data_IF_402268292316
#
_entry.id   IF_402268292316
#
_cell.length_a   1.000
_cell.length_b   1.000
_cell.length_c   1.000
_cell.angle_alpha   90.00
_cell.angle_beta   90.00
_cell.angle_gamma   90.00
#
_symmetry.space_group_name_H-M   'P 1'
#
loop_
_entity.id
_entity.type
_entity.pdbx_description
1 polymer ?
#
# COMPACT_ATOMS: atom_id res chain seq x y z
N UNK A 1 -28.32 32.27 13.82
CA UNK A 1 -27.75 31.90 13.05
C UNK A 1 -26.88 32.11 12.70
N UNK A 2 -25.69 32.72 13.16
CA UNK A 2 -23.95 32.22 13.16
C UNK A 2 -23.94 31.40 14.19
N UNK A 3 -24.58 31.32 15.63
CA UNK A 3 -24.27 30.71 16.01
C UNK A 3 -24.76 28.76 15.44
N UNK A 4 -25.82 28.90 15.04
CA UNK A 4 -26.28 27.44 14.17
C UNK A 4 -25.06 27.36 13.17
N UNK A 5 -24.85 27.82 12.10
CA UNK A 5 -23.81 27.76 11.08
C UNK A 5 -22.50 27.39 11.76
N UNK A 6 -22.16 27.65 12.87
CA UNK A 6 -20.68 27.54 13.55
C UNK A 6 -20.83 26.11 13.91
N UNK A 7 -22.12 25.49 14.58
CA UNK A 7 -22.52 24.45 15.28
C UNK A 7 -22.78 22.96 13.93
N UNK A 8 -23.45 23.30 12.66
CA UNK A 8 -23.49 22.98 11.78
C UNK A 8 -22.12 22.29 11.03
N UNK A 9 -21.23 23.17 11.01
CA UNK A 9 -19.75 23.10 10.38
C UNK A 9 -19.34 22.28 11.24
N UNK A 10 -19.20 22.19 13.10
CA UNK A 10 -18.80 21.11 13.36
C UNK A 10 -19.27 19.78 13.51
N UNK A 11 -20.57 19.65 13.51
CA UNK A 11 -20.73 18.18 13.30
C UNK A 11 -20.40 17.65 12.38
N UNK A 12 -20.97 18.85 10.73
CA UNK A 12 -20.33 17.95 9.52
C UNK A 12 -19.23 17.56 8.95
N UNK A 13 -17.68 18.23 10.18
CA UNK A 13 -16.61 17.84 9.99
C UNK A 13 -16.28 16.49 11.23
N UNK A 14 -17.13 16.56 12.36
CA UNK A 14 -17.06 15.22 13.25
C UNK A 14 -17.50 14.45 12.36
N UNK A 15 -18.70 14.35 11.61
CA UNK A 15 -19.32 13.17 10.89
C UNK A 15 -18.24 12.73 9.70
N UNK A 16 -17.88 13.66 9.02
CA UNK A 16 -16.73 13.69 8.03
C UNK A 16 -15.58 12.75 8.67
N UNK A 17 -15.05 12.89 9.55
CA UNK A 17 -13.62 12.47 10.64
C UNK A 17 -13.89 11.29 10.79
N UNK A 18 -15.54 10.91 11.27
CA UNK A 18 -15.68 9.65 11.75
C UNK A 18 -15.64 8.36 11.19
N UNK A 19 -16.33 9.01 9.28
CA UNK A 19 -16.22 8.00 8.01
C UNK A 19 -14.71 8.11 7.68
N UNK A 20 -13.80 8.93 8.20
CA UNK A 20 -12.43 8.91 7.65
C UNK A 20 -11.94 7.71 8.81
N UNK A 21 -12.19 7.79 9.92
CA UNK A 21 -11.25 6.76 10.86
C UNK A 21 -12.10 5.45 10.61
N UNK A 22 -13.23 5.23 10.02
CA UNK A 22 -14.27 3.45 10.09
C UNK A 22 -13.53 3.36 8.92
N UNK A 23 -13.43 4.41 7.25
CA UNK A 23 -12.23 4.03 6.53
C UNK A 23 -11.25 3.32 6.50
N UNK A 24 -10.36 4.29 7.27
CA UNK A 24 -9.01 3.79 7.33
C UNK A 24 -9.03 2.14 8.67
N UNK A 25 -10.17 2.10 9.52
CA UNK A 25 -10.23 0.88 10.11
C UNK A 25 -10.33 -0.43 9.03
N UNK A 26 -11.59 -0.21 8.68
CA UNK A 26 -11.38 -1.28 7.61
C UNK A 26 -10.87 -1.56 6.41
N UNK A 27 -9.74 -0.44 5.87
CA UNK A 27 -8.81 -0.37 5.36
C UNK A 27 -7.55 -1.31 5.62
N UNK A 28 -7.21 -1.09 6.98
CA UNK A 28 -6.49 -1.95 7.71
C UNK A 28 -6.99 -3.15 7.86
N UNK A 29 -7.76 -3.89 8.15
CA UNK A 29 -8.22 -4.63 8.40
C UNK A 29 -8.21 -5.64 6.75
N UNK A 30 -8.68 -4.94 5.91
CA UNK A 30 -8.97 -5.82 3.95
C UNK A 30 -7.17 -6.01 3.73
N UNK A 31 -6.14 -5.02 4.20
CA UNK A 31 -4.69 -4.70 4.13
C UNK A 31 -3.99 -6.23 5.05
N UNK A 32 -4.48 -6.57 6.44
CA UNK A 32 -4.08 -7.62 6.98
C UNK A 32 -4.41 -9.08 6.53
N UNK A 33 -5.99 -9.12 5.80
CA UNK A 33 -6.22 -10.19 5.29
C UNK A 33 -5.43 -10.12 3.92
N UNK A 34 -5.34 -9.44 3.17
CA UNK A 34 -4.43 -9.42 1.98
C UNK A 34 -3.17 -10.10 2.27
N UNK A 35 -2.44 -9.68 2.97
CA UNK A 35 -1.27 -9.61 3.99
C UNK A 35 -1.03 -11.30 3.94
N UNK A 36 -1.94 -11.88 4.83
CA UNK A 36 -2.36 -13.32 5.46
C UNK A 36 -2.66 -14.09 3.96
N UNK A 37 -3.28 -13.88 3.37
CA UNK A 37 -3.67 -14.87 1.97
C UNK A 37 -2.33 -14.63 0.88
N UNK A 38 -1.81 -13.68 0.85
CA UNK A 38 -0.41 -13.51 -0.09
C UNK A 38 0.48 -14.46 0.98
N UNK A 39 0.58 -14.70 2.25
CA UNK A 39 1.68 -15.59 2.74
C UNK A 39 1.05 -16.90 2.18
N UNK A 40 -0.23 -16.88 2.90
CA UNK A 40 -0.85 -18.65 2.27
C UNK A 40 -0.25 -19.10 0.96
N UNK A 41 -0.38 -18.30 0.25
CA UNK A 41 -0.25 -18.44 -1.66
C UNK A 41 1.58 -18.57 -1.52
N UNK A 42 2.04 -17.72 -1.13
CA UNK A 42 3.55 -18.40 -1.19
C UNK A 42 3.95 -19.69 -0.76
N UNK A 43 3.67 -20.43 0.12
CA UNK A 43 3.91 -21.56 0.81
C UNK A 43 2.73 -22.54 0.54
N UNK A 44 1.89 -22.26 -0.24
CA UNK A 44 0.70 -23.23 -0.47
C UNK A 44 0.99 -23.86 -1.70
N UNK A 45 0.33 -24.35 -2.22
CA UNK A 45 0.00 -24.91 -4.05
C UNK A 45 0.80 -24.74 -4.71
N UNK A 46 0.11 -24.13 -5.78
CA UNK A 46 1.09 -24.12 -7.50
C UNK A 46 2.40 -23.12 -6.80
N UNK A 47 1.60 -21.79 -6.31
CA UNK A 47 2.30 -20.99 -6.04
C UNK A 47 3.85 -21.42 -5.10
N UNK A 48 3.19 -22.03 -3.81
CA UNK A 48 4.28 -22.05 -2.78
C UNK A 48 5.53 -23.45 -3.56
N UNK A 49 4.98 -24.71 -4.57
CA UNK A 49 6.09 -25.07 -4.93
C UNK A 49 6.90 -24.19 -5.67
N UNK A 50 6.25 -23.58 -6.70
CA UNK A 50 7.48 -22.57 -7.27
C UNK A 50 8.26 -21.19 -6.21
N UNK A 51 7.87 -20.86 -5.25
CA UNK A 51 8.37 -20.26 -4.68
C UNK A 51 9.66 -20.67 -3.94
N UNK A 52 9.47 -22.09 -3.40
CA UNK A 52 10.50 -23.35 -3.05
C UNK A 52 11.10 -23.88 -3.85
N UNK A 53 11.12 -23.31 -5.21
CA UNK A 53 12.00 -23.47 -6.08
C UNK A 53 12.00 -24.89 -6.83
N UNK A 54 10.78 -25.86 -6.85
CA UNK A 54 10.88 -26.83 -6.53
C UNK A 54 9.86 -27.40 -8.52
N UNK A 55 10.13 -28.34 -8.93
CA UNK A 55 9.69 -28.45 -10.52
C UNK A 55 8.36 -28.23 -10.92
N UNK A 56 7.75 -28.18 -11.41
CA UNK A 56 6.28 -27.98 -11.97
C UNK A 56 6.26 -29.10 -13.31
N UNK A 57 5.47 -29.96 -13.19
CA UNK A 57 4.94 -30.71 -14.33
C UNK A 57 6.15 -30.67 -15.52
N UNK A 58 7.05 -31.47 -14.62
CA UNK A 58 8.35 -32.10 -15.21
C UNK A 58 9.63 -30.90 -16.17
N UNK A 59 8.90 -30.09 -15.51
CA UNK A 59 9.57 -28.33 -16.10
C UNK A 59 10.76 -28.18 -15.00
N UNK A 60 12.10 -27.52 -15.50
CA UNK A 60 12.87 -27.35 -14.73
C UNK A 60 12.61 -26.46 -13.71
N UNK A 61 13.49 -26.29 -12.57
CA UNK A 61 13.05 -25.67 -11.68
C UNK A 61 13.02 -24.45 -11.75
N UNK A 62 13.03 -23.05 -11.12
CA UNK A 62 12.65 -21.55 -11.59
C UNK A 62 14.16 -21.30 -11.13
N UNK A 63 14.90 -19.99 -11.48
CA UNK A 63 15.92 -19.52 -11.19
C UNK A 63 16.06 -18.58 -9.72
N UNK A 64 16.69 -18.50 -9.16
CA UNK A 64 16.85 -17.90 -7.86
C UNK A 64 16.14 -16.44 -8.19
N UNK A 65 16.75 -15.96 -9.41
CA UNK A 65 16.20 -14.55 -9.99
C UNK A 65 14.75 -14.75 -10.39
N UNK A 66 14.25 -15.73 -10.58
CA UNK A 66 12.84 -15.74 -11.26
C UNK A 66 12.30 -15.82 -9.67
N UNK A 67 11.97 -16.78 -8.80
CA UNK A 67 11.61 -17.05 -7.77
C UNK A 67 11.45 -15.78 -7.06
N UNK A 68 12.48 -14.59 -6.55
CA UNK A 68 12.74 -13.61 -6.22
C UNK A 68 12.10 -12.13 -6.31
N UNK A 69 12.53 -12.40 -7.72
CA UNK A 69 11.68 -11.36 -8.72
C UNK A 69 10.53 -11.39 -9.23
N UNK A 70 10.63 -12.36 -10.43
CA UNK A 70 9.17 -12.34 -11.54
C UNK A 70 8.33 -12.82 -10.40
N UNK A 71 8.49 -13.81 -9.39
CA UNK A 71 6.82 -14.22 -9.00
C UNK A 71 6.73 -13.30 -8.24
N UNK A 72 7.13 -12.71 -7.71
CA UNK A 72 7.29 -10.92 -6.97
C UNK A 72 6.19 -10.24 -7.39
N UNK A 73 7.14 -9.65 -8.95
CA UNK A 73 6.18 -9.09 -9.97
C UNK A 73 4.65 -9.41 -10.32
N UNK A 74 4.83 -10.56 -10.82
CA UNK A 74 3.88 -11.62 -10.87
C UNK A 74 2.47 -11.48 -10.07
N UNK A 75 2.70 -12.13 -8.49
CA UNK A 75 2.02 -11.64 -8.04
C UNK A 75 1.28 -10.04 -7.52
N UNK A 76 1.97 -9.31 -7.66
CA UNK A 76 1.37 -7.66 -7.41
C UNK A 76 0.91 -7.59 -8.70
N UNK A 77 1.31 -7.83 -9.98
CA UNK A 77 0.75 -7.55 -11.11
C UNK A 77 -0.74 -7.75 -10.77
N UNK A 78 -1.27 -9.48 -10.73
CA UNK A 78 -2.18 -10.02 -10.50
C UNK A 78 -2.89 -9.16 -9.59
N UNK A 79 -2.62 -8.58 -8.28
CA UNK A 79 -3.70 -7.95 -7.32
C UNK A 79 -3.77 -6.47 -8.14
N UNK A 80 -3.16 -5.63 -8.62
CA UNK A 80 -3.22 -4.56 -9.07
C UNK A 80 -3.83 -4.77 -10.97
N UNK A 81 -4.14 -5.47 -11.42
CA UNK A 81 -4.99 -6.11 -12.51
C UNK A 81 -6.24 -6.46 -11.69
N UNK A 82 -6.75 -6.73 -10.81
CA UNK A 82 -7.87 -6.85 -10.53
C UNK A 82 -8.50 -5.49 -9.25
N UNK A 83 -7.78 -4.60 -9.07
CA UNK A 83 -7.68 -3.49 -8.51
C UNK A 83 -8.11 -2.77 -9.57
N UNK A 84 -7.67 -2.45 -10.61
CA UNK A 84 -7.80 -1.74 -11.95
C UNK A 84 -9.03 -2.42 -12.40
N UNK A 85 -9.41 -3.81 -12.60
CA UNK A 85 -10.80 -4.43 -13.05
C UNK A 85 -11.81 -3.45 -12.38
N UNK A 86 -11.66 -3.53 -11.06
CA UNK A 86 -12.68 -3.52 -10.13
C UNK A 86 -13.01 -1.58 -10.55
N UNK A 87 -12.13 -0.73 -10.32
CA UNK A 87 -11.80 0.11 -10.38
C UNK A 87 -12.43 0.85 -11.63
N UNK A 88 -12.00 0.19 -12.37
CA UNK A 88 -12.78 0.90 -14.04
C UNK A 88 -14.11 0.39 -14.25
N UNK A 89 -14.67 -0.95 -13.44
CA UNK A 89 -16.34 -1.14 -13.36
C UNK A 89 -16.76 -0.07 -12.52
N UNK A 90 -16.20 0.61 -11.40
CA UNK A 90 -17.24 1.58 -10.46
C UNK A 90 -17.33 2.61 -11.29
N UNK A 91 -16.12 2.99 -12.05
CA UNK A 91 -15.60 4.40 -12.79
C UNK A 91 -17.34 4.34 -14.62
N UNK A 92 -16.73 3.13 -14.46
CA UNK A 92 -18.59 2.89 -15.24
C UNK A 92 -20.11 2.74 -14.79
N UNK A 93 -19.85 2.38 -14.07
CA UNK A 93 -21.51 2.72 -13.21
C UNK A 93 -21.44 3.64 -13.07
N UNK A 94 -20.73 4.89 -12.16
CA UNK A 94 -21.13 6.57 -12.05
C UNK A 94 -20.74 7.05 -13.43
N UNK A 95 -20.82 6.45 -14.83
CA UNK A 95 -20.79 7.61 -15.63
C UNK A 95 -19.20 8.11 -15.75
N UNK A 96 -18.29 8.09 -15.30
CA UNK A 96 -17.11 8.92 -15.22
C UNK A 96 -16.02 8.72 -16.09
N UNK A 97 -16.29 7.19 -16.95
CA UNK A 97 -15.07 7.16 -17.79
C UNK A 97 -14.88 7.86 -18.81
N UNK A 98 -15.30 8.76 -18.86
CA UNK A 98 -14.95 10.01 -19.76
C UNK A 98 -13.93 11.11 -19.51
N UNK A 99 -14.62 11.20 -18.12
CA UNK A 99 -13.54 12.14 -17.15
C UNK A 99 -12.79 11.72 -16.50
N UNK A 100 -12.30 10.38 -16.38
CA UNK A 100 -11.33 9.11 -16.08
C UNK A 100 -10.25 10.03 -17.41
N UNK A 101 -10.59 9.34 -19.09
CA UNK A 101 -10.01 10.06 -20.19
C UNK A 101 -9.50 11.19 -19.85
N UNK A 102 -10.25 12.65 -19.52
CA UNK A 102 -9.75 13.84 -19.71
C UNK A 102 -8.89 14.07 -18.39
N UNK A 103 -9.20 13.45 -17.23
CA UNK A 103 -7.73 13.28 -15.95
C UNK A 103 -6.56 13.09 -16.36
N UNK A 104 -6.47 12.10 -17.31
CA UNK A 104 -5.23 11.04 -17.18
C UNK A 104 -4.27 12.18 -17.79
N UNK A 105 -4.94 13.22 -18.93
CA UNK A 105 -4.10 14.08 -19.74
C UNK A 105 -4.00 15.23 -19.09
N UNK A 106 -4.55 15.46 -18.30
CA UNK A 106 -4.00 16.66 -17.09
C UNK A 106 -2.58 16.64 -16.35
N UNK A 107 -2.45 17.76 -15.88
CA UNK A 107 -1.24 17.74 -14.90
C UNK A 107 -0.93 16.98 -13.92
N UNK A 108 -2.27 17.09 -13.04
CA UNK A 108 -2.46 16.65 -11.74
C UNK A 108 -2.58 14.70 -12.08
N UNK A 109 -3.33 14.31 -13.29
CA UNK A 109 -3.52 13.24 -13.44
C UNK A 109 -2.10 12.59 -14.09
N UNK A 110 -1.42 12.99 -14.59
CA UNK A 110 -0.10 12.38 -14.94
C UNK A 110 0.78 12.40 -13.53
N UNK A 111 0.89 13.62 -12.47
CA UNK A 111 1.53 13.31 -11.66
C UNK A 111 0.96 11.99 -10.49
N UNK A 112 -0.36 12.13 -10.58
CA UNK A 112 -0.84 10.73 -10.12
C UNK A 112 -0.69 9.32 -10.88
N UNK A 113 -0.23 9.51 -12.03
CA UNK A 113 -0.24 7.94 -12.83
C UNK A 113 1.91 8.09 -12.26
N UNK A 114 2.62 8.76 -12.06
CA UNK A 114 3.95 8.72 -12.24
C UNK A 114 4.04 8.37 -10.43
N UNK A 115 3.24 8.88 -9.59
CA UNK A 115 3.46 8.40 -8.26
C UNK A 115 2.67 6.77 -7.82
N UNK A 116 2.14 6.76 -8.94
CA UNK A 116 1.38 5.49 -8.61
C UNK A 116 2.70 4.13 -9.67
N UNK A 117 2.97 4.87 -10.30
CA UNK A 117 4.32 4.00 -10.60
C UNK A 117 5.26 3.57 -9.73
N UNK A 118 5.19 4.69 -8.89
CA UNK A 118 6.48 4.65 -7.96
C UNK A 118 5.57 3.37 -6.55
N UNK A 119 4.47 3.67 -6.27
CA UNK A 119 3.38 3.07 -5.14
C UNK A 119 3.17 1.92 -5.40
N UNK A 120 2.90 1.75 -6.56
CA UNK A 120 2.10 0.28 -7.11
C UNK A 120 3.18 -0.69 -7.62
N UNK A 121 3.78 -0.77 -9.06
CA UNK A 121 4.79 -1.89 -9.24
C UNK A 121 6.15 -2.06 -7.98
N UNK A 122 7.08 -0.92 -8.36
CA UNK A 122 8.09 -0.60 -7.11
C UNK A 122 7.78 -1.14 -5.97
N UNK A 123 6.85 -0.39 -5.65
CA UNK A 123 7.17 -1.00 -3.73
C UNK A 123 6.39 -1.56 -3.39
N UNK A 124 4.95 -2.28 -4.02
CA UNK A 124 4.17 -4.09 -4.42
C UNK A 124 5.00 -5.53 -4.45
N UNK A 125 5.83 -4.91 -5.44
CA UNK A 125 7.09 -5.58 -5.90
C UNK A 125 8.48 -6.02 -4.67
N UNK A 126 8.63 -4.87 -4.42
CA UNK A 126 9.64 -4.37 -2.91
C UNK A 126 8.70 -5.31 -1.97
N UNK A 127 7.67 -5.00 -1.39
CA UNK A 127 6.78 -5.57 -0.34
C UNK A 127 6.63 -7.47 -0.57
N UNK A 128 6.49 -7.82 -1.74
CA UNK A 128 6.41 -8.91 -1.83
C UNK A 128 7.46 -9.98 -1.95
N UNK A 129 8.91 -9.52 -2.77
CA UNK A 129 10.34 -9.92 -1.80
C UNK A 129 10.55 -10.07 -1.05
N UNK A 130 10.04 -8.55 0.20
CA UNK A 130 10.31 -8.90 1.53
C UNK A 130 9.54 -9.58 2.46
N UNK A 131 8.25 -10.12 2.02
CA UNK A 131 7.43 -11.05 2.76
C UNK A 131 8.44 -12.54 1.69
N UNK A 132 8.63 -12.93 1.19
CA UNK A 132 9.03 -14.02 0.57
C UNK A 132 10.22 -14.10 1.17
N UNK A 133 11.29 -13.25 1.30
CA UNK A 133 12.84 -14.05 1.73
C UNK A 133 12.74 -13.62 3.30
N UNK A 134 11.28 -12.92 3.78
CA UNK A 134 11.37 -13.48 5.24
C UNK A 134 10.45 -14.50 5.95
N UNK A 135 9.74 -14.56 5.17
CA UNK A 135 8.99 -16.23 5.06
C UNK A 135 9.95 -17.13 4.49
N UNK A 136 10.38 -17.42 3.95
CA UNK A 136 12.15 -18.13 3.63
C UNK A 136 12.76 -18.43 4.89
N UNK A 137 13.04 -17.35 5.47
CA UNK A 137 13.68 -17.07 7.06
C UNK A 137 12.97 -17.70 8.70
N UNK A 138 11.45 -17.73 7.89
CA UNK A 138 10.78 -18.10 9.18
C UNK A 138 10.45 -17.17 10.02
N UNK A 139 10.60 -15.84 9.52
CA UNK A 139 10.23 -14.42 9.96
C UNK A 139 9.57 -12.93 9.79
N UNK A 140 7.92 -14.03 8.52
CA UNK A 140 7.59 -13.30 7.88
C UNK A 140 6.96 -11.63 8.93
N UNK A 141 6.48 -12.13 9.68
CA UNK A 141 5.91 -11.23 10.98
C UNK A 141 6.63 -9.56 11.14
N UNK A 142 7.90 -9.93 10.75
CA UNK A 142 8.77 -8.67 10.89
C UNK A 142 8.68 -7.35 10.02
N UNK A 143 8.21 -8.08 8.67
CA UNK A 143 8.14 -7.36 7.31
C UNK A 143 6.66 -6.20 7.39
N UNK A 144 5.36 -6.67 7.88
CA UNK A 144 4.61 -5.87 7.97
C UNK A 144 4.65 -4.57 8.45
N UNK A 145 5.03 -4.90 10.23
CA UNK A 145 5.55 -3.19 10.79
C UNK A 145 6.10 -2.27 10.21
N UNK A 146 7.10 -2.79 9.48
CA UNK A 146 8.02 -1.68 8.90
C UNK A 146 7.31 -1.46 7.48
N UNK A 147 6.84 -2.25 6.88
CA UNK A 147 6.17 -1.41 5.49
C UNK A 147 4.64 -0.32 6.44
N UNK A 148 4.33 -0.43 7.37
CA UNK A 148 3.44 0.44 8.07
C UNK A 148 4.25 1.34 8.31
N UNK A 149 5.11 1.97 8.17
CA UNK A 149 6.22 3.05 8.57
C UNK A 149 5.56 4.22 7.18
N UNK A 150 5.12 3.39 6.28
CA UNK A 150 5.03 4.22 5.10
C UNK A 150 3.64 5.11 5.66
N UNK A 151 2.86 5.26 6.60
CA UNK A 151 1.75 6.31 7.53
C UNK A 151 2.95 7.24 7.59
N UNK A 152 4.24 6.83 8.56
CA UNK A 152 4.93 7.81 9.36
C UNK A 152 5.63 8.70 8.19
N UNK A 153 6.36 8.28 7.25
CA UNK A 153 7.02 9.12 5.82
C UNK A 153 6.09 9.52 5.17
N UNK A 154 4.80 9.27 5.05
CA UNK A 154 3.90 9.81 4.57
C UNK A 154 3.65 11.18 4.85
N UNK A 155 3.76 11.11 6.23
CA UNK A 155 3.15 12.09 7.30
C UNK A 155 4.76 13.43 7.04
N UNK A 156 5.53 12.70 7.28
CA UNK A 156 6.92 13.55 7.32
C UNK A 156 6.92 14.11 5.52
N UNK A 157 6.83 13.67 4.30
CA UNK A 157 6.96 13.71 3.66
C UNK A 157 5.88 14.85 3.29
N UNK A 158 4.80 15.00 3.19
CA UNK A 158 3.46 15.74 3.67
C UNK A 158 3.37 17.03 4.04
N UNK A 159 4.73 17.20 5.19
CA UNK A 159 4.73 18.11 6.24
C UNK A 159 6.43 19.06 5.03
N UNK A 160 7.13 18.25 4.58
CA UNK A 160 8.04 18.87 3.13
C UNK A 160 8.17 19.27 2.37
N UNK A 161 6.66 18.66 1.77
CA UNK A 161 6.86 18.71 -0.09
C UNK A 161 5.18 19.81 0.14
N UNK A 162 4.33 19.65 1.05
CA UNK A 162 3.28 19.88 1.11
C UNK A 162 2.71 21.11 2.25
N UNK A 163 4.03 21.61 2.68
CA UNK A 163 3.92 22.09 4.37
C UNK A 163 2.78 21.90 5.19
N UNK A 164 2.10 21.19 5.22
CA UNK A 164 0.62 20.27 5.65
C UNK A 164 0.68 20.38 7.31
N UNK A 165 0.08 21.00 8.05
CA UNK A 165 -0.12 21.05 9.53
C UNK A 165 0.48 19.68 10.29
N UNK A 166 0.77 19.23 11.06
CA UNK A 166 1.01 18.02 12.00
C UNK A 166 0.55 18.45 13.16
N UNK A 167 -1.12 18.72 12.92
CA UNK A 167 -1.19 18.50 14.64
C UNK A 167 -1.00 17.65 15.27
N UNK A 168 -1.09 17.99 16.68
CA UNK A 168 -0.77 16.88 17.92
C UNK A 168 -1.13 15.54 17.64
N UNK A 169 -2.80 15.17 17.52
CA UNK A 169 -3.46 13.85 17.23
C UNK A 169 -2.98 13.66 15.90
N UNK A 170 -2.04 13.78 14.50
CA UNK A 170 -1.78 13.12 13.88
C UNK A 170 -0.53 12.95 13.95
N UNK A 171 0.84 12.91 15.29
CA UNK A 171 1.73 12.92 15.81
C UNK A 171 1.38 12.12 16.65
N UNK A 172 1.12 11.79 17.29
CA UNK A 172 0.17 10.65 18.12
C UNK A 172 -0.32 9.56 17.69
N UNK A 173 -1.33 9.91 16.35
CA UNK A 173 -1.56 8.35 15.23
C UNK A 173 -0.53 7.70 15.21
N UNK A 174 0.78 8.79 14.50
CA UNK A 174 2.08 8.08 14.01
C UNK A 174 2.94 7.28 14.97
N UNK A 175 2.96 7.64 16.05
CA UNK A 175 3.56 7.55 17.22
C UNK A 175 2.61 5.90 17.37
N UNK A 176 1.29 5.70 17.77
CA UNK A 176 0.63 4.66 18.21
C UNK A 176 1.06 3.41 16.47
N UNK A 177 0.86 3.68 15.94
CA UNK A 177 1.44 3.08 14.47
C UNK A 177 3.10 2.18 14.57
N UNK A 178 4.44 3.09 15.11
CA UNK A 178 5.12 2.51 15.62
C UNK A 178 5.31 2.19 16.46
N UNK A 179 4.81 2.51 17.33
CA UNK A 179 4.64 1.63 19.05
C UNK A 179 3.54 0.03 18.46
N UNK A 180 2.78 0.13 17.87
CA UNK A 180 2.12 -1.16 17.28
C UNK A 180 3.31 -2.37 16.52
N UNK A 181 3.80 -0.72 15.26
CA UNK A 181 4.74 -2.18 14.15
C UNK A 181 6.12 -2.73 15.06
N UNK A 182 6.72 -1.94 16.24
CA UNK A 182 7.93 -2.53 17.87
C UNK A 182 7.04 -3.64 18.18
N UNK A 183 6.11 -3.70 18.69
CA UNK A 183 5.29 -4.72 19.60
C UNK A 183 4.99 -6.04 18.58
N UNK A 184 4.62 -5.77 17.51
CA UNK A 184 4.33 -6.88 16.73
C UNK A 184 5.50 -7.56 16.30
N UNK A 185 7.16 -6.59 15.56
CA UNK A 185 7.94 -7.23 15.10
C UNK A 185 9.28 -7.16 16.16
N UNK A 186 8.81 -6.70 17.87
CA UNK A 186 10.26 -6.67 18.43
C UNK A 186 10.43 -8.00 18.96
N UNK A 187 9.80 -9.32 19.15
CA UNK A 187 9.68 -10.66 19.20
C UNK A 187 10.70 -11.34 18.05
N UNK A 188 10.50 -10.73 17.14
CA UNK A 188 11.28 -11.10 15.74
C UNK A 188 12.27 -10.49 15.13
N UNK A 189 12.57 -9.25 15.87
CA UNK A 189 13.94 -8.86 15.23
C UNK A 189 15.31 -9.39 16.00
N UNK A 190 15.15 -10.06 17.48
CA UNK A 190 16.19 -10.25 18.25
C UNK A 190 16.70 -11.49 17.38
N UNK A 191 15.73 -12.51 16.37
CA UNK A 191 16.48 -13.55 15.97
C UNK A 191 16.60 -13.14 14.45
N UNK A 192 16.99 -12.17 14.19
CA UNK A 192 16.81 -12.05 12.77
C UNK A 192 18.62 -12.60 11.92
N UNK A 193 18.51 -13.32 10.70
CA UNK A 193 19.60 -13.99 10.02
C UNK A 193 20.40 -12.92 9.10
N UNK A 194 21.00 -12.62 8.04
CA UNK A 194 20.92 -12.13 7.32
C UNK A 194 19.90 -12.21 6.15
N UNK A 195 19.10 -12.92 5.55
CA UNK A 195 18.27 -12.87 4.72
C UNK A 195 16.32 -12.56 5.18
N UNK A 196 16.70 -12.67 6.42
CA UNK A 196 15.41 -11.34 7.18
C UNK A 196 15.68 -9.94 7.02
N UNK A 197 17.19 -9.82 7.01
CA UNK A 197 17.59 -7.77 7.10
C UNK A 197 17.39 -8.27 5.51
N UNK A 198 17.82 -8.55 4.64
CA UNK A 198 17.70 -8.33 2.72
C UNK A 198 16.05 -8.27 3.20
N UNK A 199 15.06 -8.47 3.42
CA UNK A 199 13.86 -9.10 3.58
C UNK A 199 13.25 -7.36 4.23
N UNK A 200 13.52 -6.82 5.35
CA UNK A 200 13.53 -5.76 5.38
C UNK A 200 14.02 -4.32 5.35
N UNK A 201 14.66 -4.71 4.21
CA UNK A 201 15.31 -3.42 3.44
C UNK A 201 14.45 -3.28 2.28
N UNK A 202 14.01 -4.82 1.57
CA UNK A 202 12.71 -4.34 0.94
C UNK A 202 11.50 -3.69 1.53
N UNK A 203 11.23 -4.03 2.55
CA UNK A 203 9.75 -3.63 3.21
C UNK A 203 10.30 -2.27 3.78
N UNK A 204 11.27 -1.64 4.20
CA UNK A 204 11.61 0.00 4.24
C UNK A 204 11.80 0.71 2.44
N UNK A 205 12.00 0.02 1.40
CA UNK A 205 11.64 0.21 0.70
C UNK A 205 10.62 0.78 -0.45
N UNK A 206 9.39 -0.50 0.20
CA UNK A 206 8.10 -0.28 0.32
C UNK A 206 7.23 0.49 0.81
N UNK A 207 7.76 0.61 2.06
CA UNK A 207 7.02 1.77 3.00
C UNK A 207 7.31 3.03 2.45
N UNK A 208 8.70 3.28 1.80
CA UNK A 208 9.10 4.75 1.54
C UNK A 208 8.17 5.05 -0.03
N UNK A 209 7.93 3.99 -1.22
CA UNK A 209 7.34 4.27 -2.03
C UNK A 209 5.75 3.76 -1.75
N UNK A 210 4.97 3.78 -0.82
CA UNK A 210 3.95 3.76 -0.56
C UNK A 210 3.64 5.22 -0.03
N UNK A 211 4.31 5.89 1.26
CA UNK A 211 4.06 6.69 1.96
C UNK A 211 4.19 7.84 1.09
N UNK A 212 5.89 7.88 0.24
CA UNK A 212 5.51 8.75 -1.03
C UNK A 212 4.05 8.71 -2.07
N UNK A 213 3.35 7.56 -2.45
CA UNK A 213 2.76 7.71 -3.12
C UNK A 213 1.41 7.84 -2.65
N UNK A 214 1.45 8.11 -1.09
CA UNK A 214 0.12 8.18 -0.44
C UNK A 214 -0.02 9.48 0.03
N UNK A 215 1.44 9.96 0.39
CA UNK A 215 1.31 11.64 0.34
C UNK A 215 0.87 12.25 -1.23
N UNK A 216 1.47 12.09 -2.11
CA UNK A 216 0.90 12.91 -3.64
C UNK A 216 -0.47 12.78 -4.16
N UNK A 217 -0.88 11.60 -3.44
CA UNK A 217 -2.32 10.87 -4.35
C UNK A 217 -3.36 11.78 -2.79
N UNK A 218 -2.84 11.87 -2.33
CA UNK A 218 -3.79 12.64 -0.94
C UNK A 218 -3.69 14.41 -1.24
N UNK A 219 -2.63 14.84 -1.48
CA UNK A 219 -2.41 15.94 -1.88
C UNK A 219 -3.54 16.32 -3.41
N UNK A 220 -3.42 15.17 -4.31
CA UNK A 220 -3.85 14.93 -5.83
C UNK A 220 -5.41 14.87 -5.43
N UNK A 221 -5.80 14.58 -4.17
CA UNK A 221 -7.53 13.97 -4.27
C UNK A 221 -8.28 15.50 -4.17
N UNK A 222 -7.60 16.54 -3.49
CA UNK A 222 -8.45 17.73 -3.74
C UNK A 222 -8.40 18.50 -5.43
N UNK A 223 -7.70 17.85 -6.23
CA UNK A 223 -7.82 18.68 -7.40
C UNK A 223 -8.54 17.90 -8.30
N UNK A 224 -8.98 16.15 -7.89
CA UNK A 224 -9.44 15.58 -8.77
C UNK A 224 -10.34 14.36 -8.14
N UNK A 225 -11.25 14.02 -8.58
CA UNK A 225 -12.36 13.09 -8.21
C UNK A 225 -11.48 12.01 -7.52
N UNK A 226 -11.98 12.07 -6.16
CA UNK A 226 -11.36 10.49 -5.66
C UNK A 226 -11.44 9.19 -6.77
N UNK A 227 -12.71 9.13 -6.78
CA UNK A 227 -13.10 7.43 -7.87
C UNK A 227 -12.12 7.50 -9.27
N UNK A 228 -12.03 8.33 -9.62
CA UNK A 228 -11.36 8.75 -11.03
C UNK A 228 -9.27 8.53 -10.34
N UNK A 229 -9.17 9.03 -9.31
CA UNK A 229 -7.71 9.31 -8.97
C UNK A 229 -7.78 7.69 -8.36
N UNK A 230 -8.12 7.34 -7.66
CA UNK A 230 -8.22 5.79 -7.40
C UNK A 230 -8.05 4.81 -8.49
N UNK A 231 -8.63 5.37 -9.55
CA UNK A 231 -8.49 4.43 -10.79
C UNK A 231 -7.37 4.83 -11.52
N UNK A 232 -6.81 5.72 -11.80
CA UNK A 232 -5.84 6.40 -12.35
C UNK A 232 -4.85 5.30 -11.70
N UNK A 233 -4.78 5.44 -10.82
CA UNK A 233 -3.73 4.63 -9.67
C UNK A 233 -3.30 3.55 -9.99
N UNK A 234 -4.60 2.70 -10.30
CA UNK A 234 -4.62 1.08 -9.62
C UNK A 234 -4.79 0.65 -11.41
N UNK A 235 -4.90 1.56 -12.09
CA UNK A 235 -4.58 1.57 -13.91
C UNK A 235 -3.13 1.39 -14.08
N UNK A 236 -2.54 2.63 -13.54
CA UNK A 236 -1.58 2.68 -13.51
C UNK A 236 0.09 1.49 -12.74
N UNK A 237 -0.61 1.15 -11.86
CA UNK A 237 0.06 0.27 -10.99
C UNK A 237 0.12 -1.30 -11.62
#
# INVERSE_FOLDING_TARGET
MQQDIAALRKQRHRSFMMKGIAFAVASGICYGLYTAFLTLGETQGVWGAWFAGEAWNGNAPLSAFAITFTLAALAAGLNDLFSGLWSLVMCAKNGQLGDLRKTIATKPGRVMMLCAAIGGPFATIAYVVALNSATAAGNPGVIVPIAALNCAIGAVLGRILFKQSLGAHKIAGVLVCLAAAAAIGGTSFANMGPEALFGCLFAFLAAFGWGFEGCVAGFGTVLIDYRIGIAIRQLTA
#
